data_IF_538568178194
#
_entry.id   IF_538568178194
#
_cell.length_a   1.000
_cell.length_b   1.000
_cell.length_c   1.000
_cell.angle_alpha   90.00
_cell.angle_beta   90.00
_cell.angle_gamma   90.00
#
_symmetry.space_group_name_H-M   'P 1'
#
loop_
_entity.id
_entity.type
_entity.pdbx_description
1 polymer ?
#
# COMPACT_ATOMS: atom_id res chain seq x y z
N UNK A 1 14.17 -3.04 -15.73
CA UNK A 1 14.76 -2.02 -15.17
C UNK A 1 14.53 -1.47 -13.51
N UNK A 2 15.92 -1.70 -13.16
CA UNK A 2 16.51 -1.15 -11.82
C UNK A 2 16.12 -0.17 -11.92
N UNK A 3 14.94 1.27 -10.78
CA UNK A 3 15.04 2.32 -10.84
C UNK A 3 16.32 3.02 -10.08
N UNK A 4 17.26 3.58 -10.82
CA UNK A 4 18.01 4.78 -10.56
C UNK A 4 18.30 5.55 -9.08
N UNK A 5 16.56 5.30 -8.80
CA UNK A 5 16.42 6.43 -7.24
C UNK A 5 16.89 5.55 -6.12
N UNK A 6 18.16 5.85 -5.39
CA UNK A 6 18.18 5.86 -4.22
C UNK A 6 19.32 6.21 -3.69
N UNK A 7 18.79 6.98 -2.00
CA UNK A 7 19.59 8.16 -1.09
C UNK A 7 19.40 7.52 -0.24
N UNK A 8 20.78 7.89 0.07
CA UNK A 8 21.67 7.58 1.56
C UNK A 8 21.16 8.86 2.81
N UNK A 9 20.79 8.39 3.94
CA UNK A 9 20.49 9.99 5.00
C UNK A 9 21.03 9.17 6.09
N UNK A 10 21.90 10.23 7.09
CA UNK A 10 22.11 9.73 8.37
C UNK A 10 21.20 9.64 9.31
N UNK A 11 20.06 10.77 9.10
CA UNK A 11 19.23 10.86 10.35
C UNK A 11 17.60 10.62 9.97
N UNK A 12 16.48 9.97 10.58
CA UNK A 12 15.64 9.59 10.14
C UNK A 12 14.80 10.99 9.76
N UNK A 13 14.84 12.27 10.24
CA UNK A 13 14.45 13.27 9.87
C UNK A 13 14.45 13.85 8.50
N UNK A 14 15.85 13.34 8.24
CA UNK A 14 15.84 13.91 6.66
C UNK A 14 15.09 12.44 5.60
N UNK A 15 15.39 11.46 5.97
CA UNK A 15 14.12 10.38 5.35
C UNK A 15 13.23 10.83 5.51
N UNK A 16 12.20 11.39 6.65
CA UNK A 16 10.83 11.71 6.59
C UNK A 16 10.70 13.17 5.67
N UNK A 17 11.95 13.95 5.41
CA UNK A 17 11.78 15.24 4.73
C UNK A 17 11.56 14.55 3.12
N UNK A 18 12.46 13.67 3.10
CA UNK A 18 12.77 13.41 1.51
C UNK A 18 11.26 12.47 1.11
N UNK A 19 10.38 11.44 2.22
CA UNK A 19 9.15 11.16 1.96
C UNK A 19 8.44 11.94 1.35
N UNK A 20 8.11 12.94 2.51
CA UNK A 20 7.08 14.38 1.56
C UNK A 20 7.47 14.70 0.17
N UNK A 21 8.61 14.74 0.10
CA UNK A 21 9.36 15.22 -1.15
C UNK A 21 9.03 14.09 -2.31
N UNK A 22 8.79 12.81 -2.19
CA UNK A 22 8.86 11.82 -2.76
C UNK A 22 7.23 11.52 -3.19
N UNK A 23 6.21 12.10 -2.04
CA UNK A 23 5.06 12.12 -1.87
C UNK A 23 4.45 13.09 -3.25
N UNK A 24 4.98 13.93 -3.20
CA UNK A 24 4.48 15.09 -4.10
C UNK A 24 5.27 15.01 -5.62
N UNK A 25 6.79 14.29 -5.41
CA UNK A 25 6.87 14.34 -6.91
C UNK A 25 6.65 12.97 -7.97
N UNK A 26 6.16 11.88 -7.38
CA UNK A 26 5.64 10.87 -8.05
C UNK A 26 4.81 10.95 -8.47
N UNK A 27 3.81 12.41 -8.32
CA UNK A 27 2.86 12.72 -9.40
C UNK A 27 3.56 12.49 -11.12
N UNK A 28 4.37 12.92 -11.10
CA UNK A 28 5.15 13.23 -12.14
C UNK A 28 5.67 12.48 -12.46
N UNK A 29 5.81 11.23 -12.17
CA UNK A 29 6.59 10.00 -12.91
C UNK A 29 5.59 9.30 -13.79
N UNK A 30 6.08 8.66 -14.65
CA UNK A 30 5.25 7.76 -15.75
C UNK A 30 5.26 6.69 -15.30
N UNK A 31 5.61 6.14 -14.05
CA UNK A 31 5.02 5.14 -13.39
C UNK A 31 4.43 5.07 -11.83
N UNK A 32 3.83 4.64 -11.60
CA UNK A 32 3.04 4.07 -10.96
C UNK A 32 3.72 3.90 -9.39
N UNK A 33 3.60 4.13 -8.29
CA UNK A 33 4.60 4.67 -7.25
C UNK A 33 3.51 4.62 -5.87
N UNK A 34 3.40 3.16 -5.46
CA UNK A 34 2.50 3.24 -4.06
C UNK A 34 3.18 3.76 -2.69
N UNK A 35 4.70 3.82 -3.17
CA UNK A 35 5.97 3.93 -1.58
C UNK A 35 7.33 4.09 -1.78
N UNK A 36 7.46 3.79 -1.00
CA UNK A 36 9.04 4.18 -1.07
C UNK A 36 9.46 2.84 -0.08
N UNK A 37 10.70 2.08 -0.04
CA UNK A 37 11.30 1.26 0.81
C UNK A 37 12.38 1.74 1.70
N UNK A 38 12.54 2.07 2.51
CA UNK A 38 13.39 2.51 3.87
C UNK A 38 14.13 0.96 4.12
N UNK A 39 15.83 0.93 4.52
CA UNK A 39 16.41 0.39 4.53
C UNK A 39 17.58 0.75 5.11
N UNK A 40 17.76 0.13 6.53
CA UNK A 40 19.48 0.32 7.07
C UNK A 40 20.38 -0.10 5.96
N UNK A 41 21.42 0.72 5.76
CA UNK A 41 22.61 0.96 5.12
C UNK A 41 23.84 -0.01 5.43
N UNK A 42 23.63 0.16 6.81
CA UNK A 42 24.74 -0.83 7.51
C UNK A 42 24.89 -2.13 7.45
N UNK A 43 25.37 -3.80 6.82
CA UNK A 43 25.26 -4.96 6.33
C UNK A 43 25.77 -5.48 7.65
N UNK A 44 26.28 -5.16 8.61
CA UNK A 44 26.43 -5.64 9.77
C UNK A 44 25.13 -5.97 10.63
N UNK A 45 24.83 -4.81 10.89
CA UNK A 45 23.10 -4.22 12.05
C UNK A 45 21.99 -5.39 11.01
N UNK A 46 22.03 -5.30 9.67
CA UNK A 46 20.61 -6.06 8.54
C UNK A 46 20.88 -7.57 9.26
N UNK A 47 22.51 -8.08 9.52
CA UNK A 47 22.25 -9.33 9.94
C UNK A 47 22.30 -9.57 11.22
N UNK A 48 22.84 -8.76 12.40
CA UNK A 48 22.08 -9.06 13.82
C UNK A 48 20.70 -8.76 13.65
N UNK A 49 20.15 -7.75 13.00
CA UNK A 49 18.65 -7.26 12.83
C UNK A 49 17.52 -8.81 12.49
N UNK A 50 18.35 -9.37 11.38
CA UNK A 50 17.83 -10.46 10.66
C UNK A 50 16.02 -9.99 9.76
N UNK A 51 15.76 -11.28 10.30
CA UNK A 51 14.50 -11.66 9.43
C UNK A 51 13.22 -11.71 10.90
N UNK A 52 12.00 -12.01 10.36
CA UNK A 52 10.61 -12.35 10.94
C UNK A 52 10.59 -13.78 9.77
N UNK A 53 9.59 -14.51 9.85
CA UNK A 53 9.04 -15.69 9.05
C UNK A 53 8.44 -15.28 7.55
N UNK A 54 8.43 -13.36 7.50
CA UNK A 54 8.24 -13.73 6.25
C UNK A 54 8.68 -11.86 5.85
N UNK A 55 9.51 -11.09 6.57
CA UNK A 55 9.55 -9.87 6.47
C UNK A 55 11.25 -9.64 6.70
N UNK A 56 11.81 -9.15 6.30
CA UNK A 56 13.49 -8.37 7.13
C UNK A 56 12.85 -7.42 8.00
N UNK A 57 13.63 -7.34 8.94
CA UNK A 57 13.36 -6.34 10.19
C UNK A 57 14.00 -5.00 9.86
N UNK A 58 14.98 -5.29 8.98
CA UNK A 58 16.12 -3.55 8.91
C UNK A 58 15.72 -3.07 7.38
N UNK A 59 14.26 -3.38 7.42
CA UNK A 59 13.84 -2.86 5.99
C UNK A 59 12.03 -2.45 6.30
N UNK A 60 11.26 -1.34 5.62
CA UNK A 60 9.62 -1.87 5.95
C UNK A 60 9.53 -0.59 4.50
N UNK A 61 8.25 -1.00 3.95
CA UNK A 61 7.60 -0.28 3.13
C UNK A 61 6.98 0.75 3.57
N UNK A 62 7.22 1.64 3.30
CA UNK A 62 6.54 3.16 3.76
C UNK A 62 5.39 3.59 2.66
N UNK A 63 4.23 3.18 2.70
CA UNK A 63 3.16 3.00 1.67
C UNK A 63 2.77 4.83 2.05
N UNK A 64 2.17 5.37 0.94
CA UNK A 64 1.71 7.04 0.38
C UNK A 64 0.12 6.21 1.20
N UNK A 65 -0.52 7.98 1.50
CA UNK A 65 -1.53 7.77 1.38
C UNK A 65 -2.61 6.95 0.04
N UNK A 66 -3.53 6.12 0.30
CA UNK A 66 -4.08 5.86 -0.73
C UNK A 66 -5.05 6.64 -1.46
N UNK A 67 -4.84 6.41 -2.95
CA UNK A 67 -6.53 7.23 -3.68
C UNK A 67 -7.58 7.09 -2.95
N UNK A 68 -8.50 8.04 -2.26
CA UNK A 68 -9.77 7.30 -2.20
C UNK A 68 -10.59 8.03 -3.15
N UNK A 69 -12.03 7.38 -3.32
CA UNK A 69 -13.07 8.11 -4.02
C UNK A 69 -14.23 7.77 -3.15
N UNK A 70 -15.86 8.56 -3.78
CA UNK A 70 -16.89 8.35 -3.22
C UNK A 70 -17.33 8.14 -4.23
N UNK A 71 -18.41 7.07 -4.15
CA UNK A 71 -19.37 6.38 -5.16
C UNK A 71 -20.70 5.79 -4.08
N UNK A 72 -21.62 5.43 -5.29
CA UNK A 72 -22.73 4.90 -4.60
C UNK A 72 -22.89 3.89 -4.41
N UNK A 73 -23.32 3.39 -3.38
CA UNK A 73 -23.47 1.71 -2.71
C UNK A 73 -24.75 1.60 -3.67
N UNK A 74 -24.79 0.44 -4.41
CA UNK A 74 -26.02 0.14 -5.58
C UNK A 74 -26.93 -0.68 -4.80
N UNK A 75 -25.81 -1.99 -4.63
CA UNK A 75 -26.62 -3.13 -3.88
C UNK A 75 -25.12 -4.11 -2.96
N UNK A 76 -26.02 -4.76 -2.11
CA UNK A 76 -25.22 -5.80 -1.22
C UNK A 76 -25.77 -7.06 -2.08
N UNK A 77 -24.34 -7.94 -2.33
CA UNK A 77 -24.74 -9.43 -2.47
C UNK A 77 -23.73 -10.29 -1.33
N UNK A 78 -24.49 -11.27 -1.39
CA UNK A 78 -24.15 -12.18 0.02
C UNK A 78 -23.77 -13.49 -0.45
N UNK A 79 -22.21 -13.63 -0.31
CA UNK A 79 -21.47 -14.91 -0.69
C UNK A 79 -21.42 -15.85 0.42
N UNK A 80 -21.78 -17.88 0.13
CA UNK A 80 -21.67 -18.44 1.11
C UNK A 80 -19.77 -19.17 0.59
N UNK A 81 -19.16 -18.84 1.55
CA UNK A 81 -17.79 -19.32 1.12
C UNK A 81 -17.71 -21.21 1.71
N UNK A 82 -16.58 -21.69 1.18
CA UNK A 82 -16.80 -23.40 1.56
C UNK A 82 -16.74 -23.81 3.31
N UNK A 83 -16.54 -22.89 3.83
CA UNK A 83 -16.77 -23.18 5.14
C UNK A 83 -17.91 -22.86 5.94
N UNK A 84 -19.12 -22.61 5.10
CA UNK A 84 -20.34 -21.65 5.48
C UNK A 84 -20.02 -20.30 5.86
N UNK A 85 -18.94 -19.55 5.84
CA UNK A 85 -19.04 -18.45 5.93
C UNK A 85 -19.64 -17.27 5.26
N UNK A 86 -20.82 -16.74 5.72
CA UNK A 86 -21.36 -15.82 4.63
C UNK A 86 -20.45 -14.15 4.34
N UNK A 87 -20.34 -13.81 3.46
CA UNK A 87 -19.15 -12.93 3.14
C UNK A 87 -20.34 -11.73 2.20
N UNK A 88 -20.49 -10.64 2.68
CA UNK A 88 -20.97 -9.52 2.15
C UNK A 88 -20.26 -8.39 1.30
N UNK A 89 -20.77 -8.60 -0.33
CA UNK A 89 -19.74 -7.84 -1.39
C UNK A 89 -20.64 -6.53 -1.76
N UNK A 90 -19.98 -5.57 -1.32
CA UNK A 90 -20.40 -3.83 -2.30
C UNK A 90 -20.55 -4.05 -3.82
N UNK A 91 -22.01 -3.86 -4.63
CA UNK A 91 -21.97 -3.80 -5.84
C UNK A 91 -22.13 -2.18 -5.78
N UNK A 92 -20.95 -1.47 -6.70
CA UNK A 92 -20.83 -0.23 -6.81
C UNK A 92 -20.87 0.31 -8.06
N UNK A 93 -21.38 1.68 -7.91
CA UNK A 93 -21.53 2.21 -9.02
C UNK A 93 -20.06 2.46 -10.07
N UNK A 94 -19.75 2.57 -11.11
CA UNK A 94 -18.68 1.98 -11.50
C UNK A 94 -17.66 3.61 -10.75
N UNK A 95 -16.59 3.27 -10.74
CA UNK A 95 -15.71 4.61 -10.12
C UNK A 95 -14.23 4.26 -10.86
N UNK A 96 -13.25 5.24 -10.67
CA UNK A 96 -12.20 5.15 -11.17
C UNK A 96 -11.00 6.08 -9.72
N UNK A 97 -10.49 4.53 -9.52
CA UNK A 97 -9.24 4.85 -8.36
C UNK A 97 -8.22 4.01 -9.04
N UNK A 98 -7.03 4.78 -9.09
CA UNK A 98 -5.75 4.56 -9.02
C UNK A 98 -5.43 3.98 -10.45
N UNK A 99 -6.40 4.02 -11.46
CA UNK A 99 -6.37 4.03 -12.72
C UNK A 99 -6.90 2.60 -13.23
N UNK A 100 -7.86 1.93 -12.35
CA UNK A 100 -8.58 1.02 -12.92
C UNK A 100 -10.10 1.39 -12.24
N UNK A 101 -11.27 0.85 -13.32
CA UNK A 101 -12.60 0.97 -12.39
C UNK A 101 -12.82 0.08 -11.54
N UNK A 102 -13.14 0.41 -10.51
CA UNK A 102 -13.93 -0.31 -9.35
C UNK A 102 -15.37 -0.15 -9.29
N UNK A 103 -16.17 -1.43 -9.43
CA UNK A 103 -17.40 -1.74 -9.36
C UNK A 103 -17.45 -2.87 -8.23
N UNK A 104 -16.80 -3.32 -7.39
CA UNK A 104 -17.32 -4.11 -6.40
C UNK A 104 -15.85 -4.12 -5.04
N UNK A 105 -16.48 -4.24 -4.18
CA UNK A 105 -15.95 -4.18 -2.95
C UNK A 105 -16.04 -4.82 -1.83
N UNK A 106 -15.19 -5.46 -0.94
CA UNK A 106 -15.44 -6.45 0.09
C UNK A 106 -15.98 -5.42 1.61
N UNK A 107 -17.14 -6.19 2.05
CA UNK A 107 -18.00 -4.95 3.05
C UNK A 107 -17.29 -5.91 4.57
N UNK A 108 -16.53 -6.83 4.32
CA UNK A 108 -15.84 -7.67 5.60
C UNK A 108 -16.31 -8.94 6.50
N UNK A 109 -17.57 -8.38 7.00
CA UNK A 109 -18.62 -8.86 7.85
C UNK A 109 -19.87 -8.22 7.96
N UNK A 110 -21.04 -9.03 8.79
CA UNK A 110 -22.37 -8.28 9.16
C UNK A 110 -21.77 -7.06 10.40
N UNK A 111 -21.03 -7.93 11.15
CA UNK A 111 -20.94 -6.32 12.42
C UNK A 111 -20.29 -5.35 11.70
N UNK A 112 -19.26 -5.20 10.94
CA UNK A 112 -18.89 -3.68 10.36
C UNK A 112 -19.99 -3.03 9.76
#
# INVERSE_FOLDING_TARGET
PVNKYLKLYETIDKVVEEIERVDTERKKLDVLTDGIVIKINDMRTREILGYTQKFPRWAIAYKFEAEETTTKLLEVEWNVGRTGKVTPTAILSPVEIGGVTVKRATLNNWDD
#
